data_IF_492523405505
#
_entry.id   IF_492523405505
#
_cell.length_a   1.000
_cell.length_b   1.000
_cell.length_c   1.000
_cell.angle_alpha   90.00
_cell.angle_beta   90.00
_cell.angle_gamma   90.00
#
_symmetry.space_group_name_H-M   'P 1'
#
loop_
_entity.id
_entity.type
_entity.pdbx_description
1 polymer ?
#
# COMPACT_ATOMS: atom_id res chain seq x y z
N UNK A 1 -26.46 17.39 -17.00
CA UNK A 1 -26.61 15.97 -16.40
C UNK A 1 -24.83 15.10 -16.84
N UNK A 2 -23.99 15.57 -15.84
CA UNK A 2 -22.97 14.88 -15.43
C UNK A 2 -23.11 13.60 -14.34
N UNK A 3 -22.64 12.64 -14.80
CA UNK A 3 -21.71 10.98 -14.39
C UNK A 3 -21.03 11.40 -13.93
N UNK A 4 -21.19 11.75 -12.26
CA UNK A 4 -19.61 11.88 -11.53
C UNK A 4 -18.91 10.36 -11.27
N UNK A 5 -18.21 9.63 -11.94
CA UNK A 5 -17.31 8.02 -12.00
C UNK A 5 -16.45 8.52 -10.56
N UNK A 6 -17.41 7.88 -9.14
CA UNK A 6 -16.41 7.92 -8.10
C UNK A 6 -15.44 6.82 -8.03
N UNK A 7 -13.85 6.89 -7.59
CA UNK A 7 -13.02 6.42 -7.55
C UNK A 7 -13.67 5.21 -6.99
N UNK A 8 -13.13 3.86 -6.86
CA UNK A 8 -13.27 2.89 -6.09
C UNK A 8 -11.78 2.77 -5.41
N UNK A 9 -11.84 3.38 -4.09
CA UNK A 9 -10.39 3.31 -3.17
C UNK A 9 -10.92 1.77 -2.88
N UNK A 10 -9.73 0.71 -2.77
CA UNK A 10 -9.92 -0.67 -2.05
C UNK A 10 -9.12 -0.11 -0.86
N UNK A 11 -10.21 0.58 0.35
CA UNK A 11 -9.82 0.72 1.89
C UNK A 11 -10.54 -0.47 2.46
N UNK A 12 -9.00 -1.09 3.21
CA UNK A 12 -9.54 -1.85 3.73
C UNK A 12 -9.92 -1.32 5.37
N UNK A 13 -11.48 -1.35 5.45
CA UNK A 13 -12.00 -0.56 6.37
C UNK A 13 -12.81 -1.99 7.28
N UNK A 14 -12.50 -1.91 8.48
CA UNK A 14 -13.37 -2.99 9.39
C UNK A 14 -14.22 -2.85 9.68
N UNK A 15 -15.47 -2.99 9.27
CA UNK A 15 -16.58 -2.50 10.03
C UNK A 15 -16.91 -3.97 10.36
N UNK A 16 -16.83 -4.13 12.27
CA UNK A 16 -17.49 -5.40 12.23
C UNK A 16 -19.25 -5.77 13.03
N UNK A 17 -19.63 -6.25 11.69
CA UNK A 17 -20.70 -7.17 11.87
C UNK A 17 -21.01 -8.14 12.54
N UNK A 18 -21.17 -8.26 13.54
CA UNK A 18 -21.45 -9.55 14.83
C UNK A 18 -22.84 -10.42 13.96
N UNK A 19 -22.49 -11.38 12.67
CA UNK A 19 -23.30 -12.18 13.07
C UNK A 19 -22.70 -13.66 13.53
N UNK A 20 -23.95 -14.26 13.97
CA UNK A 20 -24.40 -15.31 15.02
C UNK A 20 -24.07 -16.36 13.75
N UNK A 21 -22.60 -17.28 14.20
CA UNK A 21 -22.36 -17.82 13.27
C UNK A 21 -23.15 -19.87 12.94
N UNK A 22 -23.83 -19.70 11.99
CA UNK A 22 -24.06 -21.07 11.49
C UNK A 22 -23.43 -21.72 10.87
N UNK A 23 -22.83 -22.71 11.11
CA UNK A 23 -21.68 -23.18 10.76
C UNK A 23 -21.85 -23.21 8.73
N UNK A 24 -21.02 -23.35 8.15
CA UNK A 24 -21.21 -23.09 6.50
C UNK A 24 -21.44 -24.49 6.00
N UNK A 25 -22.63 -24.69 5.92
CA UNK A 25 -22.50 -26.12 4.90
C UNK A 25 -21.55 -26.38 4.16
N UNK A 26 -20.59 -27.24 3.75
CA UNK A 26 -19.95 -27.76 3.02
C UNK A 26 -20.75 -27.28 1.32
N UNK A 27 -20.40 -25.88 0.67
CA UNK A 27 -20.64 -25.51 -0.35
C UNK A 27 -20.28 -26.94 -1.30
N UNK A 28 -21.20 -27.12 -2.04
CA UNK A 28 -20.69 -27.76 -3.44
C UNK A 28 -19.75 -27.17 -4.29
N UNK A 29 -18.73 -27.60 -4.44
CA UNK A 29 -18.09 -26.30 -5.26
C UNK A 29 -18.16 -26.93 -6.90
N UNK A 30 -18.55 -28.13 -7.27
CA UNK A 30 -19.08 -28.19 -8.50
C UNK A 30 -20.59 -27.27 -8.39
N UNK A 31 -21.23 -27.67 -7.72
CA UNK A 31 -22.49 -26.39 -8.24
C UNK A 31 -22.23 -24.79 -8.27
N UNK A 32 -21.14 -24.44 -7.49
CA UNK A 32 -20.94 -22.97 -7.23
C UNK A 32 -20.11 -22.86 -8.96
N UNK A 33 -19.13 -24.05 -9.14
CA UNK A 33 -18.74 -23.81 -10.56
C UNK A 33 -19.46 -23.46 -11.52
N UNK A 34 -20.51 -24.34 -11.47
CA UNK A 34 -21.60 -24.32 -13.13
C UNK A 34 -22.60 -22.98 -12.96
N UNK A 35 -22.69 -22.59 -11.69
CA UNK A 35 -23.54 -21.15 -11.43
C UNK A 35 -22.58 -20.00 -11.65
N UNK A 36 -21.40 -20.39 -11.62
CA UNK A 36 -20.74 -18.95 -12.61
C UNK A 36 -20.44 -19.10 -13.64
N UNK A 37 -20.74 -20.02 -14.80
CA UNK A 37 -20.61 -20.22 -16.02
C UNK A 37 -21.48 -19.04 -16.82
N UNK A 38 -23.14 -18.69 -16.36
CA UNK A 38 -23.59 -17.45 -17.57
C UNK A 38 -23.17 -16.62 -17.22
N UNK A 39 -22.44 -15.72 -16.03
CA UNK A 39 -21.53 -14.70 -15.74
C UNK A 39 -20.48 -14.29 -16.65
N UNK A 40 -19.35 -15.66 -16.75
CA UNK A 40 -18.07 -16.10 -17.37
C UNK A 40 -18.19 -15.90 -18.97
N UNK A 41 -19.47 -16.76 -19.27
CA UNK A 41 -19.53 -16.47 -20.63
C UNK A 41 -20.68 -14.95 -20.99
N UNK A 42 -21.43 -14.77 -20.33
CA UNK A 42 -21.70 -13.08 -20.83
C UNK A 42 -20.30 -12.04 -20.85
N UNK A 43 -19.21 -12.54 -20.43
CA UNK A 43 -18.20 -11.84 -20.54
C UNK A 43 -16.85 -12.10 -21.42
N UNK A 44 -17.64 -13.17 -22.21
CA UNK A 44 -16.56 -13.92 -23.10
C UNK A 44 -15.15 -14.57 -22.94
N UNK A 45 -15.63 -14.98 -21.76
CA UNK A 45 -14.85 -16.57 -21.85
C UNK A 45 -14.68 -17.43 -22.59
N UNK A 46 -14.20 -18.15 -22.99
CA UNK A 46 -14.58 -19.51 -23.81
C UNK A 46 -14.68 -20.48 -22.89
N UNK A 47 -15.26 -21.72 -23.68
CA UNK A 47 -15.78 -22.47 -22.56
C UNK A 47 -14.61 -23.67 -22.17
N UNK A 48 -13.28 -23.44 -22.67
CA UNK A 48 -12.10 -24.29 -22.90
C UNK A 48 -11.70 -23.77 -21.44
N UNK A 49 -11.39 -21.97 -21.79
CA UNK A 49 -10.60 -21.29 -20.98
C UNK A 49 -11.45 -21.80 -19.37
N UNK A 50 -12.59 -21.42 -19.42
CA UNK A 50 -13.36 -22.15 -18.14
C UNK A 50 -13.21 -23.28 -17.64
N UNK A 51 -13.33 -24.17 -18.42
CA UNK A 51 -13.34 -26.20 -18.02
C UNK A 51 -11.71 -25.64 -17.55
N UNK A 52 -10.97 -25.55 -17.98
CA UNK A 52 -8.91 -25.56 -17.45
C UNK A 52 -9.26 -25.06 -16.41
N UNK A 53 -9.45 -23.71 -16.71
CA UNK A 53 -9.53 -22.79 -15.34
C UNK A 53 -9.61 -23.70 -13.85
N UNK A 54 -11.07 -24.23 -13.79
CA UNK A 54 -11.37 -25.14 -12.87
C UNK A 54 -11.35 -26.63 -12.97
N UNK A 55 -10.53 -26.72 -13.72
CA UNK A 55 -9.75 -28.50 -13.90
C UNK A 55 -9.14 -28.80 -12.65
N UNK A 56 -9.82 -29.81 -11.38
CA UNK A 56 -9.13 -30.37 -10.18
C UNK A 56 -9.74 -28.99 -9.13
N UNK A 57 -10.64 -28.22 -9.32
CA UNK A 57 -10.72 -27.22 -8.41
C UNK A 57 -11.66 -27.40 -7.45
N UNK A 58 -11.26 -27.56 -5.37
CA UNK A 58 -11.98 -27.79 -4.96
C UNK A 58 -11.97 -26.60 -3.79
N UNK A 59 -13.03 -26.56 -3.40
CA UNK A 59 -12.81 -25.49 -1.74
C UNK A 59 -11.58 -25.99 -1.20
N UNK A 60 -11.01 -24.57 -0.83
CA UNK A 60 -9.34 -25.00 0.27
C UNK A 60 -9.40 -24.07 1.34
N UNK A 61 -10.06 -24.57 2.27
CA UNK A 61 -10.07 -24.35 4.04
C UNK A 61 -8.80 -23.39 4.17
N UNK A 62 -7.91 -23.84 4.09
CA UNK A 62 -6.25 -23.20 4.20
C UNK A 62 -6.61 -21.55 3.68
N UNK A 63 -7.25 -21.42 2.69
CA UNK A 63 -7.11 -19.94 2.15
C UNK A 63 -8.39 -18.65 2.87
N UNK A 64 -9.31 -19.60 3.32
CA UNK A 64 -10.55 -18.92 4.47
C UNK A 64 -9.71 -18.49 5.64
N UNK A 65 -8.58 -19.55 6.36
CA UNK A 65 -8.48 -19.64 7.94
C UNK A 65 -6.83 -18.30 7.34
N UNK A 66 -6.33 -17.80 6.04
CA UNK A 66 -5.44 -16.36 6.02
C UNK A 66 -6.35 -15.46 6.15
N UNK A 67 -7.65 -15.32 5.54
CA UNK A 67 -8.36 -14.14 5.93
C UNK A 67 -8.75 -13.58 7.83
N UNK A 68 -8.46 -14.74 8.10
CA UNK A 68 -8.58 -14.17 9.66
C UNK A 68 -7.64 -14.33 10.44
N UNK A 69 -6.28 -14.47 10.04
CA UNK A 69 -4.95 -14.22 10.72
C UNK A 69 -4.23 -12.78 9.59
N UNK A 70 -5.31 -11.75 9.44
CA UNK A 70 -4.58 -10.69 9.36
C UNK A 70 -4.39 -9.55 10.63
N UNK A 71 -2.70 -9.78 10.70
CA UNK A 71 -2.70 -9.16 11.71
C UNK A 71 -3.23 -7.48 12.02
N UNK A 72 -3.86 -7.65 13.48
CA UNK A 72 -3.91 -6.18 13.20
C UNK A 72 -2.44 -5.41 13.26
N UNK A 73 -2.78 -4.13 12.53
CA UNK A 73 -1.49 -3.01 12.45
C UNK A 73 -0.77 -2.85 13.39
N UNK A 74 0.03 -3.87 14.07
CA UNK A 74 0.97 -3.50 15.56
C UNK A 74 2.23 -3.08 15.39
N UNK A 75 2.77 -2.72 14.69
CA UNK A 75 4.10 -2.40 13.91
C UNK A 75 4.19 -1.16 14.02
N UNK A 76 5.00 -0.03 14.63
CA UNK A 76 5.44 1.12 14.09
C UNK A 76 5.56 1.30 12.90
N UNK A 77 6.34 2.09 12.05
CA UNK A 77 6.71 2.63 10.31
C UNK A 77 7.80 2.03 11.12
N UNK A 78 8.63 2.57 11.55
CA UNK A 78 10.25 1.93 11.61
C UNK A 78 10.48 0.17 11.30
N UNK A 79 9.46 0.03 12.73
CA UNK A 79 9.57 -1.90 12.41
C UNK A 79 8.93 -2.03 11.10
N UNK A 80 7.94 -1.72 10.29
CA UNK A 80 7.83 -1.71 8.82
C UNK A 80 8.91 -1.75 7.52
N UNK A 81 9.60 -0.58 7.97
CA UNK A 81 10.81 -0.22 7.40
C UNK A 81 12.12 -1.10 7.40
N UNK A 82 12.15 -1.34 8.97
CA UNK A 82 13.59 -2.02 9.20
C UNK A 82 13.75 -3.52 8.55
N UNK A 83 12.02 -4.00 8.78
CA UNK A 83 12.19 -5.40 7.72
C UNK A 83 12.31 -5.37 6.66
N UNK A 84 11.36 -4.19 5.61
CA UNK A 84 11.14 -4.03 4.33
C UNK A 84 11.79 -3.29 3.41
N UNK A 85 13.22 -2.81 4.04
CA UNK A 85 14.21 -1.82 3.32
C UNK A 85 15.54 -2.03 3.73
N UNK A 86 16.14 -3.52 3.66
CA UNK A 86 17.17 -3.66 4.46
C UNK A 86 18.39 -3.35 3.01
N UNK A 87 19.75 -3.50 3.94
CA UNK A 87 20.53 -3.31 2.66
C UNK A 87 20.63 -4.00 2.09
N UNK A 88 20.54 -5.52 1.41
CA UNK A 88 20.40 -6.48 0.85
C UNK A 88 19.39 -6.50 -0.54
N UNK A 89 18.55 -5.93 0.06
CA UNK A 89 16.95 -5.76 -0.45
C UNK A 89 17.84 -4.58 -1.79
N UNK A 90 18.15 -3.56 -1.26
CA UNK A 90 18.91 -1.94 -1.71
C UNK A 90 19.48 -2.59 -2.58
N UNK A 91 20.94 -3.07 -2.27
CA UNK A 91 21.94 -3.78 -3.17
C UNK A 91 21.30 -4.86 -4.27
N UNK A 92 20.42 -5.70 -4.15
CA UNK A 92 19.52 -6.29 -4.96
C UNK A 92 19.06 -5.57 -6.29
N UNK A 93 18.69 -4.40 -5.25
CA UNK A 93 18.07 -3.74 -6.40
C UNK A 93 19.11 -2.11 -7.31
N UNK A 94 20.15 -1.98 -6.87
CA UNK A 94 20.91 -1.78 -7.86
C UNK A 94 21.74 -2.78 -8.90
N UNK A 95 21.61 -4.07 -8.88
CA UNK A 95 22.16 -5.14 -9.54
C UNK A 95 20.71 -4.97 -10.33
N UNK A 96 19.63 -4.80 -10.40
CA UNK A 96 18.55 -5.24 -11.11
C UNK A 96 18.36 -3.62 -12.10
N UNK A 97 18.90 -2.53 -11.65
CA UNK A 97 19.13 -0.88 -12.09
C UNK A 97 19.87 -1.46 -13.28
N UNK A 98 20.77 -2.23 -13.23
CA UNK A 98 21.64 -2.25 -14.07
C UNK A 98 21.37 -3.60 -14.90
N UNK A 99 21.00 -4.29 -14.61
CA UNK A 99 20.37 -5.64 -15.40
C UNK A 99 19.28 -5.45 -16.62
N UNK A 100 18.15 -4.48 -16.09
CA UNK A 100 16.69 -3.91 -16.66
C UNK A 100 17.37 -2.61 -17.25
N UNK A 101 18.34 -1.87 -17.11
CA UNK A 101 18.80 0.08 -17.59
C UNK A 101 18.08 -0.15 -19.00
N UNK A 102 18.30 -1.09 -19.99
CA UNK A 102 17.23 -0.78 -21.08
C UNK A 102 15.70 -0.60 -20.83
N UNK A 103 15.22 -1.70 -20.39
CA UNK A 103 13.58 -1.69 -20.25
C UNK A 103 13.26 -0.63 -19.09
N UNK A 104 14.03 0.02 -18.30
CA UNK A 104 13.47 0.54 -17.65
C UNK A 104 13.49 2.17 -18.15
N UNK A 105 14.69 2.28 -19.20
CA UNK A 105 14.62 3.90 -19.39
C UNK A 105 14.08 3.79 -20.55
N UNK A 106 13.51 3.22 -21.04
CA UNK A 106 12.53 2.79 -22.28
C UNK A 106 11.08 3.02 -21.42
N UNK A 107 10.86 2.71 -20.15
CA UNK A 107 9.25 2.81 -19.30
C UNK A 107 9.49 3.82 -19.08
N UNK A 108 10.44 4.45 -18.56
CA UNK A 108 10.71 6.31 -17.91
C UNK A 108 10.20 7.01 -19.24
N UNK A 109 11.20 7.09 -20.69
CA UNK A 109 10.69 7.60 -21.57
C UNK A 109 9.58 7.56 -21.76
N UNK A 110 8.76 6.54 -22.21
CA UNK A 110 7.26 6.42 -22.47
C UNK A 110 6.31 7.13 -21.38
N UNK A 111 6.39 6.72 -20.01
CA UNK A 111 5.71 7.04 -18.93
C UNK A 111 5.89 8.08 -18.15
N UNK A 112 7.10 8.34 -17.52
CA UNK A 112 7.99 9.42 -17.27
C UNK A 112 7.72 9.45 -16.05
N UNK A 113 8.43 7.55 -15.20
CA UNK A 113 8.63 7.24 -14.20
C UNK A 113 9.81 6.85 -13.97
N UNK A 114 10.55 7.48 -12.75
CA UNK A 114 12.02 7.26 -12.25
C UNK A 114 11.79 5.67 -12.21
N UNK A 115 13.14 5.13 -12.86
CA UNK A 115 13.07 3.78 -12.79
C UNK A 115 13.29 3.05 -11.42
N UNK A 116 14.12 3.50 -10.27
CA UNK A 116 13.91 3.52 -9.00
C UNK A 116 13.00 3.09 -8.15
N UNK A 117 11.45 3.92 -8.81
CA UNK A 117 10.41 3.72 -8.14
C UNK A 117 10.22 2.43 -8.79
N UNK A 118 10.05 2.02 -9.73
CA UNK A 118 9.60 0.77 -10.70
C UNK A 118 10.39 -0.46 -9.75
N UNK A 119 11.46 -0.03 -9.52
CA UNK A 119 12.40 -1.46 -8.66
C UNK A 119 11.90 -1.46 -7.45
N UNK A 120 11.50 -0.10 -6.54
CA UNK A 120 11.29 -0.33 -5.24
C UNK A 120 9.73 -0.83 -5.61
N UNK A 121 9.13 -0.79 -5.50
CA UNK A 121 7.57 -1.68 -6.20
C UNK A 121 8.13 -3.03 -5.99
N UNK A 122 8.93 -3.36 -7.30
CA UNK A 122 8.94 -4.82 -7.69
C UNK A 122 9.94 -5.60 -6.30
N UNK A 123 10.77 -5.04 -5.68
CA UNK A 123 11.37 -5.22 -4.41
C UNK A 123 10.48 -5.48 -3.44
N UNK A 124 9.35 -4.77 -3.50
CA UNK A 124 8.80 -4.47 -2.00
C UNK A 124 7.58 -5.90 -2.32
N UNK A 125 6.71 -5.96 -3.66
CA UNK A 125 6.28 -7.08 -3.90
C UNK A 125 6.66 -8.37 -3.92
N UNK A 126 7.81 -8.85 -4.66
CA UNK A 126 8.04 -9.92 -4.78
C UNK A 126 9.70 -10.23 -4.45
N UNK A 127 10.45 -9.11 -4.04
CA UNK A 127 11.80 -9.16 -3.52
C UNK A 127 12.33 -10.12 -5.12
N UNK A 128 12.05 -8.88 -5.88
CA UNK A 128 12.61 -8.45 -7.26
C UNK A 128 12.39 -10.11 -7.97
N UNK A 129 10.82 -11.02 -8.14
CA UNK A 129 10.70 -12.13 -8.63
C UNK A 129 10.74 -13.73 -7.75
N UNK A 130 11.56 -12.83 -6.12
CA UNK A 130 11.91 -14.43 -5.88
C UNK A 130 11.06 -14.47 -5.25
N UNK A 131 10.04 -14.46 -4.88
CA UNK A 131 8.51 -15.16 -4.46
C UNK A 131 7.49 -14.36 -4.78
N UNK A 132 6.47 -14.82 -6.28
CA UNK A 132 5.70 -14.14 -6.87
C UNK A 132 4.33 -14.76 -5.87
N UNK A 133 4.39 -15.88 -5.07
CA UNK A 133 2.92 -16.51 -4.79
C UNK A 133 3.21 -18.21 -5.24
N UNK A 134 2.58 -19.14 -4.28
CA UNK A 134 2.22 -20.42 -4.67
C UNK A 134 1.17 -20.94 -4.91
N UNK A 135 0.11 -19.79 -4.69
CA UNK A 135 -1.41 -20.73 -4.78
C UNK A 135 -1.75 -20.01 -6.41
N UNK A 136 -2.59 -21.29 -7.11
CA UNK A 136 -3.23 -21.42 -8.34
C UNK A 136 -4.54 -20.40 -7.86
N UNK A 137 -4.29 -19.05 -8.89
CA UNK A 137 -5.30 -17.58 -8.77
C UNK A 137 -6.08 -18.02 -8.67
N UNK A 138 -7.05 -18.58 -9.98
CA UNK A 138 -8.41 -18.96 -9.96
C UNK A 138 -8.94 -19.72 -8.80
N UNK A 139 -8.02 -20.49 -8.18
CA UNK A 139 -8.72 -21.59 -7.23
C UNK A 139 -8.59 -20.78 -6.12
N UNK A 140 -7.67 -19.75 -5.45
CA UNK A 140 -7.35 -18.49 -4.60
C UNK A 140 -8.81 -18.03 -4.35
N UNK A 141 -8.79 -17.28 -5.77
CA UNK A 141 -10.14 -16.40 -5.82
C UNK A 141 -11.38 -17.02 -5.53
N UNK A 142 -11.64 -18.08 -6.29
CA UNK A 142 -12.82 -18.82 -6.51
C UNK A 142 -13.42 -19.13 -4.62
N UNK A 143 -12.45 -19.95 -3.67
CA UNK A 143 -12.46 -20.16 -2.26
C UNK A 143 -13.03 -18.83 -1.39
N UNK A 144 -12.04 -17.97 -2.04
CA UNK A 144 -13.00 -16.79 -1.34
C UNK A 144 -14.28 -16.10 -1.77
N UNK A 145 -14.91 -16.56 -2.68
CA UNK A 145 -16.04 -16.54 -3.25
C UNK A 145 -16.86 -17.13 -2.92
N UNK A 146 -16.36 -18.67 -3.02
CA UNK A 146 -17.63 -19.55 -1.99
C UNK A 146 -17.25 -19.53 -0.42
N UNK A 147 -16.32 -18.99 -0.11
CA UNK A 147 -16.58 -18.95 1.43
C UNK A 147 -17.65 -18.07 1.69
N UNK A 148 -17.77 -17.08 1.06
CA UNK A 148 -18.45 -15.29 1.43
C UNK A 148 -17.44 -14.60 2.18
N UNK A 149 -15.89 -14.77 1.65
CA UNK A 149 -15.43 -13.73 2.55
C UNK A 149 -15.14 -12.81 1.11
N UNK A 150 -15.76 -11.13 1.47
CA UNK A 150 -15.75 -9.54 0.29
C UNK A 150 -15.91 -10.52 -1.30
N UNK A 151 -17.16 -11.35 -0.95
CA UNK A 151 -17.64 -12.39 -2.04
C UNK A 151 -17.98 -11.74 -3.06
N UNK A 152 -18.93 -10.53 -3.34
CA UNK A 152 -18.76 -9.93 -4.35
C UNK A 152 -17.45 -9.45 -5.29
N UNK A 153 -16.46 -8.36 -4.52
CA UNK A 153 -15.31 -8.54 -5.13
C UNK A 153 -14.58 -9.37 -5.42
N UNK A 154 -14.19 -10.62 -4.79
CA UNK A 154 -13.21 -11.86 -5.20
C UNK A 154 -13.83 -12.37 -6.49
N UNK A 155 -15.43 -12.45 -6.60
CA UNK A 155 -16.10 -12.73 -8.01
C UNK A 155 -15.75 -12.05 -9.18
N UNK A 156 -15.41 -10.80 -9.26
CA UNK A 156 -15.35 -9.81 -10.07
C UNK A 156 -14.20 -10.26 -10.38
N UNK A 157 -13.05 -10.29 -9.46
CA UNK A 157 -11.81 -10.73 -9.70
C UNK A 157 -11.52 -12.06 -10.37
N UNK A 158 -12.05 -12.58 -9.81
CA UNK A 158 -12.47 -14.00 -10.22
C UNK A 158 -13.14 -14.18 -11.92
N UNK A 159 -13.73 -13.27 -12.59
CA UNK A 159 -14.62 -13.42 -13.75
C UNK A 159 -13.38 -13.04 -14.76
N UNK A 160 -13.05 -11.63 -13.91
CA UNK A 160 -11.88 -10.93 -14.62
C UNK A 160 -10.36 -12.13 -15.05
N UNK A 161 -9.87 -12.79 -13.88
CA UNK A 161 -9.12 -13.97 -14.04
C UNK A 161 -9.41 -14.87 -15.00
N UNK A 162 -10.42 -15.31 -15.16
CA UNK A 162 -10.84 -16.15 -16.26
C UNK A 162 -10.88 -15.65 -17.51
N UNK A 163 -11.58 -14.64 -17.64
CA UNK A 163 -10.95 -13.42 -18.95
C UNK A 163 -9.31 -13.66 -19.70
N UNK A 164 -8.22 -13.75 -18.65
CA UNK A 164 -7.30 -13.32 -18.48
C UNK A 164 -6.90 -14.46 -19.27
N UNK A 165 -7.42 -15.81 -19.04
CA UNK A 165 -6.78 -16.91 -19.25
C UNK A 165 -7.39 -16.94 -20.31
N UNK A 166 -8.89 -16.92 -20.94
CA UNK A 166 -9.63 -16.48 -22.06
C UNK A 166 -8.79 -15.89 -23.21
N UNK A 167 -7.97 -14.46 -22.98
CA UNK A 167 -7.72 -13.87 -23.91
C UNK A 167 -6.24 -14.70 -24.67
N UNK A 168 -5.64 -14.95 -23.35
CA UNK A 168 -3.93 -16.21 -23.97
C UNK A 168 -3.16 -15.42 -23.26
N UNK A 169 -3.21 -14.56 -23.09
CA UNK A 169 -2.65 -13.69 -21.93
C UNK A 169 -1.58 -14.91 -21.18
N UNK A 170 -2.00 -16.07 -20.25
CA UNK A 170 -1.79 -16.85 -19.54
C UNK A 170 -1.93 -18.07 -19.52
N UNK A 171 -1.59 -19.55 -19.13
CA UNK A 171 -2.55 -20.41 -19.16
C UNK A 171 -3.24 -20.42 -17.61
N UNK A 172 -4.04 -21.62 -17.71
CA UNK A 172 -4.70 -21.32 -16.28
C UNK A 172 -3.86 -22.03 -15.16
N UNK A 173 -2.92 -22.97 -15.60
CA UNK A 173 -1.95 -23.52 -14.56
C UNK A 173 -0.90 -22.63 -14.15
N UNK A 174 -0.79 -22.04 -15.45
CA UNK A 174 0.28 -20.78 -14.79
C UNK A 174 -0.15 -19.33 -14.36
N UNK A 175 -1.25 -19.09 -13.77
CA UNK A 175 -2.31 -18.21 -13.41
C UNK A 175 -1.89 -18.29 -11.58
N UNK A 176 0.08 -18.18 -11.68
CA UNK A 176 -0.13 -18.39 -9.72
C UNK A 176 0.05 -16.79 -9.18
N UNK A 177 -0.10 -17.00 -7.59
CA UNK A 177 0.22 -15.43 -7.07
C UNK A 177 0.01 -16.04 -5.64
N UNK A 178 -0.42 -14.82 -5.07
CA UNK A 178 -0.72 -15.06 -3.52
C UNK A 178 -2.10 -15.30 -3.57
N UNK A 179 -2.62 -16.08 -2.05
CA UNK A 179 -3.98 -16.48 -1.61
C UNK A 179 -4.88 -15.78 -1.76
N UNK A 180 -4.85 -14.20 -2.23
CA UNK A 180 -5.39 -13.33 -2.37
C UNK A 180 -5.83 -13.28 -3.80
N UNK A 181 -4.92 -13.22 -4.36
CA UNK A 181 -5.48 -13.63 -5.99
C UNK A 181 -4.41 -12.17 -6.51
N UNK A 182 -3.32 -11.69 -5.82
CA UNK A 182 -2.03 -11.23 -6.54
C UNK A 182 -1.17 -11.42 -7.25
N UNK A 183 -0.38 -11.51 -8.67
CA UNK A 183 -0.11 -11.73 -9.83
C UNK A 183 0.84 -11.52 -10.15
N UNK A 184 2.06 -12.39 -10.55
CA UNK A 184 3.32 -12.08 -10.62
C UNK A 184 3.98 -11.65 -10.39
N UNK A 185 5.14 -10.66 -10.72
CA UNK A 185 6.39 -9.87 -10.48
C UNK A 185 6.09 -8.66 -9.36
N UNK A 186 5.14 -8.22 -10.35
CA UNK A 186 4.46 -7.06 -9.39
C UNK A 186 3.23 -6.73 -8.68
N UNK A 187 2.61 -8.35 -8.23
CA UNK A 187 1.29 -8.58 -7.60
C UNK A 187 -0.04 -7.84 -7.79
N UNK A 188 0.01 -7.47 -9.18
CA UNK A 188 -1.54 -6.91 -9.61
C UNK A 188 -2.72 -7.94 -9.53
N UNK A 189 -3.63 -7.68 -8.63
CA UNK A 189 -4.82 -8.16 -9.47
C UNK A 189 -5.51 -8.44 -10.42
N UNK A 190 -6.29 -9.01 -10.96
CA UNK A 190 -6.88 -9.36 -12.33
C UNK A 190 -7.33 -8.32 -12.83
N UNK A 191 -7.90 -7.75 -12.33
CA UNK A 191 -8.55 -6.13 -12.36
C UNK A 191 -7.71 -5.10 -12.50
N UNK A 192 -6.67 -4.99 -12.36
CA UNK A 192 -5.12 -4.04 -12.02
C UNK A 192 -4.71 -4.51 -13.48
N UNK A 193 -4.78 -6.11 -13.60
CA UNK A 193 -4.09 -6.78 -14.85
C UNK A 193 -4.90 -6.29 -16.06
N UNK A 194 -6.18 -6.15 -16.41
CA UNK A 194 -6.94 -6.22 -17.78
C UNK A 194 -6.87 -4.52 -17.73
N UNK A 195 -6.65 -3.25 -17.11
CA UNK A 195 -6.66 -2.17 -16.77
C UNK A 195 -4.91 -1.89 -17.22
N UNK A 196 -4.22 -2.38 -16.88
CA UNK A 196 -3.06 -1.54 -17.05
C UNK A 196 -1.76 -2.49 -17.19
N UNK A 197 -1.66 -3.54 -17.31
CA UNK A 197 -0.75 -4.36 -17.68
C UNK A 197 -0.69 -4.47 -19.31
N UNK A 198 0.83 -4.41 -19.75
CA UNK A 198 1.26 -4.40 -21.30
C UNK A 198 2.13 -4.65 -22.08
N UNK A 199 1.78 -5.14 -23.35
CA UNK A 199 3.00 -6.09 -23.95
C UNK A 199 4.03 -5.33 -24.07
N UNK A 200 5.31 -5.13 -23.20
CA UNK A 200 6.30 -4.44 -23.82
C UNK A 200 7.10 -4.82 -24.08
N UNK A 201 7.28 -6.36 -24.85
CA UNK A 201 8.41 -6.57 -25.41
C UNK A 201 7.45 -7.09 -27.06
N UNK A 202 6.48 -6.96 -26.70
CA UNK A 202 6.27 -6.81 -28.39
C UNK A 202 5.67 -8.46 -28.72
N UNK A 203 5.52 -9.07 -27.93
CA UNK A 203 5.39 -10.58 -28.16
C UNK A 203 3.69 -11.03 -28.70
N UNK A 204 2.86 -9.82 -28.50
CA UNK A 204 1.44 -10.56 -28.55
C UNK A 204 1.02 -10.58 -27.48
N UNK A 205 1.70 -10.69 -26.18
CA UNK A 205 1.03 -11.25 -24.70
C UNK A 205 1.10 -10.17 -23.51
N UNK A 206 0.39 -10.31 -22.23
CA UNK A 206 0.76 -9.04 -21.21
C UNK A 206 1.39 -10.30 -20.13
N UNK A 207 2.54 -10.90 -20.42
CA UNK A 207 2.66 -11.44 -19.39
C UNK A 207 4.20 -11.08 -18.17
N UNK A 208 3.23 -10.86 -17.54
CA UNK A 208 3.94 -10.20 -15.87
C UNK A 208 4.00 -11.55 -14.61
N UNK A 209 4.66 -12.47 -15.44
CA UNK A 209 4.20 -13.86 -14.60
C UNK A 209 6.07 -14.27 -15.28
N UNK A 210 6.49 -13.76 -16.62
CA UNK A 210 7.78 -15.00 -16.89
C UNK A 210 8.72 -13.90 -17.98
N UNK A 211 7.48 -12.50 -18.22
CA UNK A 211 8.25 -11.18 -19.01
C UNK A 211 8.51 -10.37 -17.24
N UNK A 212 9.88 -10.26 -17.45
CA UNK A 212 10.28 -8.94 -16.34
C UNK A 212 9.93 -7.97 -17.33
N UNK A 213 10.04 -7.57 -18.48
CA UNK A 213 9.70 -6.46 -19.25
C UNK A 213 7.95 -6.02 -18.91
N UNK A 214 7.34 -6.70 -19.50
CA UNK A 214 6.05 -6.37 -18.77
C UNK A 214 5.71 -5.96 -17.55
N UNK A 215 6.15 -6.69 -16.66
CA UNK A 215 5.95 -6.34 -15.61
C UNK A 215 6.55 -4.97 -15.07
N UNK A 216 7.65 -4.52 -15.75
CA UNK A 216 8.32 -3.56 -15.08
C UNK A 216 7.77 -2.32 -15.87
N UNK A 217 7.28 -2.73 -17.02
CA UNK A 217 6.70 -1.93 -18.25
C UNK A 217 4.97 -1.51 -17.63
N UNK A 218 4.14 -2.68 -17.03
CA UNK A 218 3.12 -2.62 -16.49
C UNK A 218 3.23 -1.54 -15.40
N UNK A 219 3.88 -2.08 -14.56
CA UNK A 219 4.40 -0.94 -13.24
C UNK A 219 3.91 0.44 -13.72
N UNK A 220 4.72 0.44 -14.14
CA UNK A 220 5.49 1.90 -14.82
C UNK A 220 4.02 2.65 -15.58
N UNK A 221 3.52 1.84 -16.19
CA UNK A 221 2.02 2.25 -17.24
C UNK A 221 0.86 2.43 -15.70
N UNK A 222 0.71 1.14 -14.76
CA UNK A 222 -0.25 1.56 -13.44
C UNK A 222 0.16 2.79 -12.68
N UNK A 223 1.62 3.56 -12.85
CA UNK A 223 1.79 4.58 -11.85
C UNK A 223 1.37 5.99 -12.70
N UNK A 224 1.81 5.81 -14.15
CA UNK A 224 1.46 6.89 -14.78
C UNK A 224 -0.01 7.26 -14.92
N UNK A 225 -1.05 6.43 -15.20
CA UNK A 225 -2.28 5.91 -15.29
C UNK A 225 -2.75 6.50 -13.99
N UNK A 226 -2.46 6.79 -12.76
CA UNK A 226 -2.57 7.12 -11.67
C UNK A 226 -2.45 8.62 -11.27
N UNK A 227 -1.63 9.60 -12.32
CA UNK A 227 -1.46 10.55 -12.51
C UNK A 227 0.14 10.88 -12.04
N UNK A 228 1.10 9.89 -11.74
CA UNK A 228 2.74 10.14 -11.68
C UNK A 228 3.24 11.46 -12.52
N UNK A 229 3.87 12.32 -11.85
CA UNK A 229 4.29 14.07 -12.09
C UNK A 229 5.44 13.28 -12.14
N UNK A 230 6.00 13.33 -13.95
CA UNK A 230 7.37 13.20 -14.20
C UNK A 230 8.43 14.16 -13.33
N UNK A 231 9.72 13.57 -12.95
CA UNK A 231 10.41 14.74 -12.47
C UNK A 231 10.02 15.22 -11.14
N UNK A 232 8.72 14.51 -10.34
CA UNK A 232 8.59 15.24 -9.15
C UNK A 232 9.09 13.83 -7.97
N UNK A 233 9.80 13.65 -7.40
CA UNK A 233 10.00 13.02 -6.23
C UNK A 233 8.94 12.97 -5.33
N UNK A 234 8.97 11.37 -4.13
CA UNK A 234 8.08 11.29 -3.46
C UNK A 234 7.93 12.03 -2.01
N UNK A 235 8.86 12.49 -2.22
CA UNK A 235 9.27 13.23 -0.61
C UNK A 235 10.60 13.70 -0.40
N UNK A 236 10.69 14.59 0.76
CA UNK A 236 12.18 15.07 1.24
C UNK A 236 11.82 14.60 2.98
N UNK A 237 13.36 14.07 3.40
CA UNK A 237 12.79 14.40 4.62
C UNK A 237 13.53 15.68 5.34
N UNK A 238 13.26 15.88 6.17
CA UNK A 238 12.96 17.49 6.67
C UNK A 238 13.74 17.72 8.25
N UNK A 239 13.98 18.94 8.22
CA UNK A 239 14.34 19.19 9.78
C UNK A 239 13.49 20.59 10.28
N UNK A 240 12.34 20.51 11.12
CA UNK A 240 11.74 21.30 12.03
C UNK A 240 12.41 22.70 12.70
N UNK A 241 11.86 24.08 12.45
CA UNK A 241 12.87 24.88 13.04
C UNK A 241 12.92 24.34 14.75
N UNK A 242 13.60 25.03 15.74
CA UNK A 242 12.65 25.15 17.30
C UNK A 242 11.58 26.04 17.01
N UNK A 243 10.59 25.69 18.17
CA UNK A 243 9.27 26.37 18.51
C UNK A 243 8.31 26.20 17.28
N UNK A 244 8.51 25.61 16.61
CA UNK A 244 7.81 24.74 15.20
C UNK A 244 6.50 24.80 15.45
N UNK A 245 5.13 25.51 14.93
CA UNK A 245 3.83 25.72 15.69
C UNK A 245 3.28 24.77 14.90
N UNK A 246 3.03 23.90 15.18
CA UNK A 246 2.34 22.59 14.75
C UNK A 246 0.93 22.75 14.83
N UNK A 247 0.46 23.62 15.53
CA UNK A 247 -1.43 23.67 15.36
C UNK A 247 -1.72 24.61 13.77
N UNK A 248 -0.61 25.30 13.49
CA UNK A 248 -0.84 26.01 12.10
C UNK A 248 -0.52 24.66 10.97
N UNK A 249 0.98 23.99 11.12
CA UNK A 249 1.06 23.40 10.72
C UNK A 249 -0.28 22.23 9.94
N UNK A 250 -0.88 22.03 11.03
CA UNK A 250 -2.31 20.90 10.95
C UNK A 250 -3.25 21.39 10.30
N UNK A 251 -3.45 23.25 10.14
CA UNK A 251 -4.46 23.41 9.12
C UNK A 251 -4.30 23.54 7.84
N UNK A 252 -2.79 23.34 7.43
CA UNK A 252 -2.02 23.45 5.90
C UNK A 252 -2.46 21.66 5.73
N UNK A 253 -3.26 21.32 4.96
CA UNK A 253 -3.56 19.80 4.53
C UNK A 253 -2.19 19.80 3.44
N UNK A 254 -2.09 20.47 2.71
CA UNK A 254 -0.82 20.73 1.29
C UNK A 254 -0.39 22.57 1.13
N UNK A 255 0.87 22.64 1.16
CA UNK A 255 1.22 23.73 0.48
C UNK A 255 2.59 23.93 0.01
N UNK A 256 2.41 24.77 -0.98
CA UNK A 256 4.30 24.88 -1.97
C UNK A 256 5.12 24.46 -0.71
N UNK A 257 6.35 23.99 -1.27
CA UNK A 257 7.03 23.91 -0.63
C UNK A 257 7.90 25.09 0.02
N UNK A 258 8.08 26.32 -0.67
CA UNK A 258 8.60 27.40 -0.28
C UNK A 258 7.90 28.02 0.88
N UNK A 259 6.60 27.66 1.15
CA UNK A 259 5.62 27.90 1.85
C UNK A 259 6.15 27.69 3.27
N UNK A 260 6.52 26.05 3.54
CA UNK A 260 7.28 25.66 4.87
C UNK A 260 8.22 25.83 4.66
N UNK A 261 9.45 26.18 3.67
CA UNK A 261 10.30 26.98 3.71
C UNK A 261 10.77 28.08 4.66
N UNK A 262 9.70 29.00 4.59
CA UNK A 262 9.01 30.14 4.62
C UNK A 262 8.67 29.56 6.92
N UNK A 263 8.20 28.80 7.06
CA UNK A 263 8.32 28.50 8.45
C UNK A 263 9.20 28.21 8.75
N UNK A 264 10.72 28.38 8.24
CA UNK A 264 11.86 27.69 8.87
C UNK A 264 11.87 26.01 8.51
N UNK A 265 10.93 25.33 7.95
CA UNK A 265 11.75 23.68 6.89
C UNK A 265 12.23 23.63 6.18
N UNK A 266 13.47 22.89 6.68
CA UNK A 266 14.70 22.85 6.03
C UNK A 266 14.92 21.04 5.41
N UNK A 267 15.61 20.90 4.50
CA UNK A 267 15.88 19.19 4.10
C UNK A 267 17.27 18.90 4.64
N UNK A 268 16.98 17.83 5.71
CA UNK A 268 18.13 17.38 6.28
C UNK A 268 19.26 17.42 5.66
N UNK A 269 19.53 17.28 4.07
CA UNK A 269 20.47 17.91 3.27
C UNK A 269 21.11 18.98 3.59
N UNK A 270 20.60 19.97 3.87
CA UNK A 270 21.01 21.50 3.70
C UNK A 270 20.59 21.79 2.21
N UNK A 271 20.28 21.25 1.59
CA UNK A 271 20.13 21.27 -0.15
C UNK A 271 18.46 22.20 0.19
N UNK A 272 18.70 23.20 -0.51
CA UNK A 272 17.29 24.17 -0.77
C UNK A 272 16.11 22.93 -1.88
N UNK A 273 14.69 22.84 -1.53
CA UNK A 273 14.10 22.51 -2.27
C UNK A 273 14.36 22.64 -3.99
N UNK A 274 14.71 21.60 -4.52
CA UNK A 274 14.60 22.42 -6.25
C UNK A 274 14.07 22.89 -6.64
N UNK A 275 12.25 22.14 -6.61
CA UNK A 275 11.01 22.69 -7.07
C UNK A 275 10.22 23.03 -5.87
N UNK A 276 10.36 24.80 -5.88
CA UNK A 276 9.73 25.52 -4.68
C UNK A 276 8.50 25.37 -4.48
N UNK A 277 8.13 25.29 -5.94
CA UNK A 277 6.11 25.52 -6.13
C UNK A 277 5.52 24.12 -6.42
N UNK A 278 6.38 23.00 -5.79
CA UNK A 278 6.05 21.48 -5.75
C UNK A 278 5.14 21.55 -4.39
N UNK A 279 4.01 21.05 -4.34
CA UNK A 279 3.19 20.73 -3.15
C UNK A 279 3.28 19.70 -2.62
N UNK A 280 3.55 20.16 -1.59
CA UNK A 280 4.35 19.16 -0.02
C UNK A 280 3.02 18.82 1.31
N UNK A 281 2.68 18.07 1.88
CA UNK A 281 2.13 17.56 3.18
C UNK A 281 3.04 17.07 4.34
N UNK A 282 2.88 17.84 5.42
CA UNK A 282 4.20 17.25 6.19
C UNK A 282 3.54 16.09 7.16
N UNK A 283 4.26 15.00 7.56
CA UNK A 283 4.29 13.92 7.77
C UNK A 283 5.16 13.14 8.80
N UNK A 284 4.82 13.40 10.22
CA UNK A 284 5.86 12.75 10.88
C UNK A 284 5.38 11.48 11.16
N UNK A 285 5.63 10.35 11.13
CA UNK A 285 5.34 8.85 11.41
C UNK A 285 5.77 8.51 12.68
N UNK A 286 6.63 9.30 13.48
CA UNK A 286 6.91 9.25 14.86
C UNK A 286 7.05 9.95 16.05
N UNK A 287 5.63 11.05 15.16
CA UNK A 287 5.84 12.54 15.75
C UNK A 287 7.18 13.54 15.37
N UNK A 288 7.24 14.40 16.21
CA UNK A 288 8.50 15.36 15.56
C UNK A 288 10.17 14.79 16.37
N UNK A 289 9.76 14.00 17.36
CA UNK A 289 11.26 13.42 17.93
C UNK A 289 11.71 12.26 16.74
N UNK A 290 11.18 11.91 15.78
CA UNK A 290 11.70 11.09 14.56
C UNK A 290 11.77 11.90 13.44
N UNK A 291 12.12 10.91 12.39
CA UNK A 291 11.75 11.37 10.76
C UNK A 291 10.78 12.43 10.19
N UNK A 292 10.93 13.22 10.07
CA UNK A 292 9.98 14.09 9.36
C UNK A 292 9.54 14.13 8.08
N UNK A 293 8.75 14.56 7.39
CA UNK A 293 8.54 14.45 5.99
C UNK A 293 7.58 15.76 5.58
N UNK A 294 8.36 15.86 4.05
CA UNK A 294 7.24 17.05 3.21
C UNK A 294 6.89 16.03 2.35
N UNK A 295 5.74 14.72 1.97
CA UNK A 295 5.37 14.13 1.11
C UNK A 295 4.93 15.31 0.00
N UNK A 296 5.27 14.66 -1.30
CA UNK A 296 4.96 15.21 -2.40
C UNK A 296 3.50 14.13 -2.72
N UNK A 297 2.91 14.72 -4.06
CA UNK A 297 1.80 14.12 -4.92
C UNK A 297 1.84 12.70 -5.16
N UNK A 298 3.25 12.42 -5.56
CA UNK A 298 3.77 11.30 -6.26
C UNK A 298 4.04 9.79 -4.77
N UNK A 299 3.71 10.21 -3.69
CA UNK A 299 3.67 9.45 -2.20
C UNK A 299 2.53 9.20 -2.74
N UNK A 300 1.22 9.53 -2.56
CA UNK A 300 -0.48 9.47 -3.12
C UNK A 300 -0.32 8.53 -4.18
N UNK A 301 0.58 8.69 -5.71
CA UNK A 301 0.42 7.68 -6.62
C UNK A 301 0.54 6.26 -5.95
N UNK A 302 1.97 6.44 -5.60
CA UNK A 302 2.81 4.84 -4.37
C UNK A 302 1.46 4.47 -4.09
N UNK A 303 0.67 5.10 -3.29
CA UNK A 303 -0.73 4.63 -2.16
C UNK A 303 -1.44 3.91 -3.08
N UNK A 304 -1.55 4.33 -4.27
CA UNK A 304 -2.72 3.61 -5.02
C UNK A 304 -2.36 2.40 -5.42
N UNK A 305 -1.01 1.96 -5.29
CA UNK A 305 -0.63 0.12 -5.29
C UNK A 305 -1.04 -0.53 -4.44
N UNK A 306 -0.50 0.10 -2.79
CA UNK A 306 -1.42 -0.50 -1.57
C UNK A 306 -0.94 0.54 -1.10
N UNK A 307 -2.44 1.26 -0.46
CA UNK A 307 -3.17 2.53 0.69
C UNK A 307 -2.88 2.25 1.85
N UNK A 308 -1.06 2.45 2.15
CA UNK A 308 -0.69 2.43 3.13
C UNK A 308 0.76 3.38 3.62
N UNK A 309 0.65 4.03 4.73
CA UNK A 309 1.56 5.20 4.39
C UNK A 309 2.64 4.58 4.41
N UNK A 310 3.07 3.37 5.10
CA UNK A 310 3.94 2.96 5.65
C UNK A 310 4.61 2.33 4.69
N UNK A 311 3.07 1.49 3.59
CA UNK A 311 4.46 0.65 2.33
C UNK A 311 4.90 1.81 0.86
N UNK A 312 4.25 3.25 1.09
CA UNK A 312 4.51 4.20 0.26
C UNK A 312 5.90 4.34 0.63
N UNK A 313 6.02 5.22 2.28
CA UNK A 313 7.31 5.31 2.61
C UNK A 313 8.48 4.04 2.48
N UNK A 314 8.07 2.66 2.23
CA UNK A 314 9.21 2.37 2.08
C UNK A 314 9.43 2.08 0.89
N UNK A 315 8.50 2.22 -0.30
CA UNK A 315 8.46 2.19 -1.66
C UNK A 315 9.91 3.59 -1.66
N UNK A 316 9.59 4.50 -1.20
CA UNK A 316 10.06 5.51 -1.84
C UNK A 316 11.48 5.76 -1.29
N UNK A 317 11.58 5.18 -0.07
CA UNK A 317 13.07 5.00 0.78
C UNK A 317 13.96 3.97 0.43
N UNK A 318 13.11 2.85 -0.57
CA UNK A 318 14.43 1.64 -1.12
C UNK A 318 13.96 2.48 -2.47
N UNK A 319 13.72 3.01 -2.88
CA UNK A 319 14.36 4.04 -4.52
C UNK A 319 15.41 4.95 -4.31
N UNK A 320 15.25 5.64 -3.41
CA UNK A 320 16.12 6.49 -2.92
C UNK A 320 17.55 5.06 -2.76
N UNK A 321 17.60 4.13 -1.46
CA UNK A 321 18.42 3.54 -1.53
C UNK A 321 19.21 3.10 -3.02
N UNK A 322 18.19 2.57 -3.73
CA UNK A 322 18.62 1.54 -4.89
C UNK A 322 19.58 3.02 -5.48
N UNK A 323 19.70 4.25 -5.35
CA UNK A 323 20.35 5.19 -6.18
C UNK A 323 21.54 5.77 -5.43
N UNK A 324 21.85 5.25 -4.10
CA UNK A 324 22.79 5.08 -3.57
C UNK A 324 22.64 6.62 -2.28
N UNK A 325 21.48 6.74 -2.13
CA UNK A 325 21.36 7.18 -1.02
C UNK A 325 21.29 6.42 0.44
N UNK A 326 21.85 7.08 1.52
CA UNK A 326 21.89 6.70 2.62
C UNK A 326 20.38 6.00 3.35
N UNK A 327 20.29 5.87 4.73
CA UNK A 327 19.24 5.65 5.80
C UNK A 327 19.02 7.21 5.73
N UNK A 328 17.86 7.52 6.26
CA UNK A 328 16.96 8.42 7.22
C UNK A 328 18.33 9.40 8.08
N UNK A 329 18.69 10.09 8.20
CA UNK A 329 19.37 11.25 8.57
C UNK A 329 19.18 11.47 10.26
N UNK A 330 17.64 11.96 10.47
CA UNK A 330 17.26 12.06 11.65
C UNK A 330 16.58 10.55 12.14
N UNK A 331 16.96 9.87 13.67
CA UNK A 331 17.06 8.90 14.33
C UNK A 331 15.81 8.68 14.68
N UNK A 332 14.80 7.44 14.54
CA UNK A 332 13.96 6.92 15.14
C UNK A 332 13.97 6.84 16.76
N UNK A 333 12.64 7.30 17.26
CA UNK A 333 12.55 7.79 18.67
C UNK A 333 13.01 6.08 19.27
N UNK A 334 13.38 5.96 20.28
CA UNK A 334 13.88 4.57 20.93
C UNK A 334 12.69 4.47 21.71
N UNK A 335 12.05 3.28 22.14
CA UNK A 335 11.05 2.83 23.49
C UNK A 335 9.59 3.72 22.74
N UNK A 336 9.23 3.24 21.44
CA UNK A 336 8.04 3.62 20.72
C UNK A 336 7.63 2.46 20.35
N UNK A 337 6.49 2.47 20.65
CA UNK A 337 5.91 1.12 19.63
C UNK A 337 4.07 1.66 19.41
N UNK A 338 3.91 0.74 18.46
CA UNK A 338 2.70 0.79 18.01
C UNK A 338 1.30 0.97 19.28
N UNK A 339 0.30 0.97 19.29
CA UNK A 339 -1.09 0.78 20.09
C UNK A 339 -1.66 0.04 19.41
N UNK A 340 -1.95 -0.73 20.38
CA UNK A 340 -3.34 -2.05 19.72
C UNK A 340 -4.40 -1.38 19.91
N UNK A 341 -6.01 -1.30 19.42
CA UNK A 341 -7.17 -1.19 19.47
C UNK A 341 -7.61 -0.81 20.99
N UNK A 342 -7.55 -1.69 21.93
CA UNK A 342 -7.65 -1.87 23.38
C UNK A 342 -6.96 -0.75 23.73
N UNK A 343 -5.31 -0.11 23.85
CA UNK A 343 -4.39 0.48 24.07
C UNK A 343 -4.85 2.06 23.30
N UNK A 344 -5.32 2.25 22.44
CA UNK A 344 -5.80 3.42 21.99
C UNK A 344 -6.85 4.00 22.34
N UNK A 345 -7.61 2.70 22.74
CA UNK A 345 -9.28 3.24 23.56
C UNK A 345 -8.44 3.68 25.24
N UNK A 346 -7.85 2.63 25.92
CA UNK A 346 -7.07 3.14 26.88
C UNK A 346 -6.53 4.75 26.83
N UNK A 347 -6.17 4.73 26.06
CA UNK A 347 -5.29 6.29 26.27
C UNK A 347 -6.48 7.93 25.81
N UNK A 348 -7.23 7.25 24.83
CA UNK A 348 -8.71 8.14 25.03
C UNK A 348 -9.25 8.36 26.33
N UNK A 349 -9.35 7.16 27.09
CA UNK A 349 -9.86 7.37 28.28
C UNK A 349 -8.90 8.07 29.26
N UNK A 350 -7.47 7.90 29.47
CA UNK A 350 -6.85 8.60 29.99
C UNK A 350 -6.72 10.08 30.02
N UNK A 351 -6.88 10.18 28.94
CA UNK A 351 -6.79 11.62 28.30
C UNK A 351 -8.20 12.16 28.59
N UNK A 352 -9.54 11.67 28.57
CA UNK A 352 -10.94 12.13 29.08
C UNK A 352 -10.91 12.61 30.52
N UNK A 353 -10.27 11.37 31.44
CA UNK A 353 -9.83 11.74 32.80
C UNK A 353 -8.84 12.94 33.11
N UNK A 354 -8.34 13.09 32.09
CA UNK A 354 -6.68 14.29 32.91
C UNK A 354 -8.07 15.42 32.15
N UNK A 355 -8.96 16.28 31.57
CA UNK A 355 -10.00 17.23 31.14
C UNK A 355 -9.84 17.19 29.66
N UNK A 356 -9.43 16.21 29.06
CA UNK A 356 -9.29 16.63 27.09
C UNK A 356 -10.25 16.03 26.76
N UNK A 357 -10.97 16.99 25.68
CA UNK A 357 -12.04 16.01 24.72
C UNK A 357 -11.73 15.25 23.51
N UNK A 358 -11.44 13.70 23.49
CA UNK A 358 -11.67 12.94 23.09
C UNK A 358 -12.26 12.20 22.39
N UNK A 359 -13.68 12.93 22.72
CA UNK A 359 -15.17 12.36 22.12
C UNK A 359 -15.53 10.57 22.94
N UNK A 360 -15.84 9.67 22.18
CA UNK A 360 -16.59 8.24 22.66
C UNK A 360 -14.83 7.48 22.29
N UNK A 361 -14.40 6.82 23.51
CA UNK A 361 -13.16 5.86 23.35
C UNK A 361 -13.80 4.59 22.68
N UNK A 362 -13.00 4.56 21.22
CA UNK A 362 -13.16 3.81 20.73
C UNK A 362 -12.22 2.98 19.99
N UNK A 363 -11.08 3.42 20.02
CA UNK A 363 -9.72 3.29 19.71
C UNK A 363 -9.44 3.69 18.54
N UNK A 364 -10.07 4.26 17.77
CA UNK A 364 -10.47 5.19 16.57
C UNK A 364 -9.52 6.54 16.39
N UNK A 365 -8.29 6.92 16.08
CA UNK A 365 -7.26 7.77 16.29
C UNK A 365 -7.83 8.93 15.57
N UNK A 366 -9.10 9.85 15.86
CA UNK A 366 -9.68 10.87 14.98
C UNK A 366 -8.88 12.24 15.37
N UNK A 367 -8.70 13.27 14.83
CA UNK A 367 -8.87 14.68 14.98
C UNK A 367 -8.99 15.07 16.55
N UNK A 368 -9.94 14.82 17.02
CA UNK A 368 -10.55 15.15 18.57
C UNK A 368 -9.45 14.42 19.45
N UNK A 369 -8.85 13.02 19.10
CA UNK A 369 -7.66 12.52 20.27
C UNK A 369 -6.62 12.79 19.61
N UNK A 370 -5.97 13.26 18.48
CA UNK A 370 -4.48 13.77 17.99
C UNK A 370 -4.51 15.42 18.96
N UNK A 371 -5.75 16.32 19.12
CA UNK A 371 -6.01 17.47 19.40
C UNK A 371 -5.93 17.55 21.25
N UNK A 372 -6.23 16.64 21.80
CA UNK A 372 -6.15 16.19 23.06
C UNK A 372 -4.79 15.55 23.78
N UNK A 373 -4.13 15.13 22.57
CA UNK A 373 -2.68 14.35 22.55
C UNK A 373 -1.52 15.65 22.87
N UNK A 374 -1.75 16.44 21.67
CA UNK A 374 -1.38 17.61 21.44
C UNK A 374 -1.14 18.46 23.03
N UNK A 375 -2.95 18.70 23.74
CA UNK A 375 -2.70 19.59 24.52
C UNK A 375 -2.31 18.91 25.72
N UNK A 376 -2.37 17.64 25.96
CA UNK A 376 -1.46 17.30 26.56
C UNK A 376 0.60 17.02 26.64
N UNK A 377 1.31 17.22 25.52
CA UNK A 377 1.97 17.29 24.99
C UNK A 377 2.55 18.82 25.76
N UNK A 378 1.74 19.45 25.12
CA UNK A 378 1.92 20.76 25.56
C UNK A 378 2.00 21.28 27.08
N UNK A 379 0.97 20.95 28.06
CA UNK A 379 1.13 20.52 29.03
C UNK A 379 2.55 19.70 30.17
N UNK A 380 3.01 18.84 29.23
CA UNK A 380 4.37 18.28 29.53
C UNK A 380 5.11 18.97 28.78
N UNK A 381 5.92 19.79 28.84
CA UNK A 381 6.45 20.58 27.63
C UNK A 381 7.17 19.95 26.64
N UNK A 382 6.79 19.22 26.10
CA UNK A 382 6.96 18.31 24.79
C UNK A 382 6.53 18.89 23.52
N UNK A 383 6.69 18.47 22.26
CA UNK A 383 6.62 19.56 21.17
C UNK A 383 5.07 18.56 21.02
N UNK A 384 3.94 19.64 20.80
CA UNK A 384 2.43 19.35 20.37
C UNK A 384 2.65 18.82 19.53
N UNK A 385 2.92 17.74 18.62
CA UNK A 385 2.68 16.84 17.29
C UNK A 385 1.35 16.34 17.56
N UNK A 386 0.79 16.27 18.13
CA UNK A 386 -0.16 15.15 18.11
C UNK A 386 0.00 13.53 18.09
N UNK A 387 0.72 13.49 17.74
CA UNK A 387 1.13 12.16 17.91
C UNK A 387 0.55 10.89 18.49
N UNK A 388 -0.10 9.69 18.49
CA UNK A 388 -0.55 8.69 19.01
C UNK A 388 0.25 7.95 19.13
N UNK A 389 1.06 7.54 20.66
CA UNK A 389 2.48 6.37 20.80
C UNK A 389 1.93 5.64 21.90
N UNK A 390 2.97 4.51 21.79
CA UNK A 390 3.13 3.62 23.25
C UNK A 390 3.55 4.93 24.41
N UNK A 391 4.51 6.02 24.58
CA UNK A 391 5.37 6.66 24.36
C UNK A 391 4.30 7.28 25.78
N UNK A 392 3.23 7.95 24.79
CA UNK A 392 2.26 8.69 25.10
C UNK A 392 1.53 8.36 26.38
N UNK A 393 0.96 6.79 26.04
CA UNK A 393 0.15 5.88 27.15
C UNK A 393 1.01 5.64 28.00
N UNK A 394 2.13 5.76 28.07
CA UNK A 394 2.97 4.95 29.05
C UNK A 394 3.34 6.75 30.34
N UNK A 395 3.15 8.19 29.78
CA UNK A 395 3.27 9.08 30.34
C UNK A 395 1.86 9.43 30.57
N UNK A 396 0.77 9.16 30.29
CA UNK A 396 -0.59 8.96 31.06
C UNK A 396 -1.20 8.33 31.92
N UNK A 397 -0.07 7.17 32.22
CA UNK A 397 -0.09 6.16 33.19
C UNK A 397 0.86 6.78 34.55
N UNK A 398 1.27 7.75 34.37
CA UNK A 398 2.49 8.10 35.66
C UNK A 398 1.45 9.69 36.44
#
# INVERSE_FOLDING_TARGET
MTLLSRPFVAALALAMVSSLGSAPALANSAEFVRGLWPQAESRGVSRSAFESAFAGYNYQPKIMDLTKKQPEFSQTVQQYLDRRVTAAQAQKGQAMRAEWNQTLTGAEQRWGVQPEIVLAIWGMETNYGGFMGGEHTIHALATLTEGGYRADFFREELLTALRIVSDGHVSADNMTGSWAGAMGHTQFMPSSFMRYAVDYNGDGRKDIWNSVQDALGSTANYLHSHKWRPGETWGYEVKLPGGFNFAQARQMERAPLSQWQAMGIERVSGKPFPRPTDSGRLYMPAGAAGPVFLLLPNFDVIKRYNNSDSYALAVGHLADRIIGSGGFATPWPAGDYALTKAQRAELQTLLGRAGYDVGTPDGVVGPKTRAAVAAFQQRMGLPADGHVSGRILDALKR
#
